data_IF_077495497739
#
_entry.id   IF_077495497739
#
_cell.length_a   1.000
_cell.length_b   1.000
_cell.length_c   1.000
_cell.angle_alpha   90.00
_cell.angle_beta   90.00
_cell.angle_gamma   90.00
#
_symmetry.space_group_name_H-M   'P 1'
#
loop_
_entity.id
_entity.type
_entity.pdbx_description
1 polymer ?
#
# COMPACT_ATOMS: atom_id res chain seq x y z
N UNK A 1 -24.72 7.33 -13.79
CA UNK A 1 -22.88 7.45 -13.98
C UNK A 1 -22.75 6.41 -13.72
N UNK A 2 -21.97 5.35 -14.47
CA UNK A 2 -21.34 3.87 -13.63
C UNK A 2 -20.07 4.86 -13.33
N UNK A 3 -19.38 4.54 -12.08
CA UNK A 3 -18.42 5.57 -11.45
C UNK A 3 -17.00 4.93 -12.82
N UNK A 4 -16.68 5.39 -12.73
CA UNK A 4 -15.09 5.72 -14.01
C UNK A 4 -14.86 4.10 -12.98
N UNK A 5 -14.15 3.11 -13.57
CA UNK A 5 -13.87 1.87 -13.45
C UNK A 5 -12.59 2.14 -12.99
N UNK A 6 -12.31 2.06 -12.02
CA UNK A 6 -10.89 2.12 -11.30
C UNK A 6 -9.51 1.26 -11.74
N UNK A 7 -9.06 1.57 -12.86
CA UNK A 7 -8.28 0.88 -13.36
C UNK A 7 -7.09 0.62 -12.18
N UNK A 8 -7.17 -0.86 -12.03
CA UNK A 8 -5.89 -1.13 -11.14
C UNK A 8 -4.88 -1.61 -11.68
N UNK A 9 -4.75 -1.81 -12.77
CA UNK A 9 -3.70 -2.02 -13.50
C UNK A 9 -1.94 -1.63 -13.45
N UNK A 10 -2.03 0.00 -13.05
CA UNK A 10 -0.68 0.12 -12.80
C UNK A 10 -0.34 -0.32 -11.35
N UNK A 11 -1.35 -0.43 -10.61
CA UNK A 11 -0.80 -0.77 -9.13
C UNK A 11 -0.41 -2.55 -8.99
N UNK A 12 -0.97 -3.20 -9.80
CA UNK A 12 -1.10 -4.84 -9.96
C UNK A 12 0.39 -4.81 -10.67
N UNK A 13 0.76 -3.98 -11.29
CA UNK A 13 1.79 -3.99 -12.58
C UNK A 13 3.17 -3.63 -11.26
N UNK A 14 2.79 -2.94 -10.50
CA UNK A 14 3.81 -2.50 -9.93
C UNK A 14 4.21 -3.61 -8.43
N UNK A 15 3.12 -4.14 -8.13
CA UNK A 15 3.05 -5.71 -7.09
C UNK A 15 4.13 -6.83 -7.91
N UNK A 16 4.17 -6.95 -9.18
CA UNK A 16 4.62 -8.38 -10.17
C UNK A 16 6.03 -7.72 -10.18
N UNK A 17 6.22 -6.44 -10.30
CA UNK A 17 7.95 -6.08 -11.00
C UNK A 17 8.67 -5.52 -9.62
N UNK A 18 7.68 -5.17 -8.27
CA UNK A 18 8.52 -4.93 -7.72
C UNK A 18 8.67 -5.42 -6.29
N UNK A 19 7.77 -6.52 -6.39
CA UNK A 19 7.65 -7.19 -5.18
C UNK A 19 7.58 -8.85 -5.45
N UNK A 20 7.49 -9.05 -6.81
CA UNK A 20 7.88 -10.51 -7.70
C UNK A 20 6.05 -11.26 -7.52
N UNK A 21 5.20 -10.33 -6.95
CA UNK A 21 4.15 -11.19 -6.75
C UNK A 21 3.40 -11.02 -5.07
N UNK A 22 4.74 -11.23 -3.98
CA UNK A 22 4.98 -11.52 -2.79
C UNK A 22 4.14 -10.63 -2.50
N UNK A 23 2.92 -10.63 -1.33
CA UNK A 23 2.07 -9.78 -1.03
C UNK A 23 2.79 -9.98 0.55
N UNK A 24 3.66 -10.21 0.83
CA UNK A 24 4.49 -10.81 2.44
C UNK A 24 5.96 -9.18 2.02
N UNK A 25 6.47 -9.39 1.38
CA UNK A 25 7.16 -8.38 0.61
C UNK A 25 7.05 -7.50 0.49
N UNK A 26 5.62 -6.81 -0.12
CA UNK A 26 5.03 -5.47 -0.39
C UNK A 26 4.75 -5.25 0.88
N UNK A 27 3.77 -5.52 2.06
CA UNK A 27 3.48 -5.28 3.33
C UNK A 27 4.76 -5.14 3.90
N UNK A 28 5.86 -5.86 3.88
CA UNK A 28 7.17 -5.16 4.90
C UNK A 28 7.73 -3.55 4.06
N UNK A 29 7.33 -3.63 2.65
CA UNK A 29 7.89 -2.24 1.75
C UNK A 29 6.77 -1.21 2.58
N UNK A 30 5.51 -1.67 2.76
CA UNK A 30 4.55 -0.52 3.28
C UNK A 30 5.11 -0.27 4.53
N UNK A 31 5.57 -0.96 5.12
CA UNK A 31 6.10 -0.30 6.76
C UNK A 31 6.76 0.60 6.35
N UNK A 32 8.03 0.35 5.64
CA UNK A 32 8.87 0.92 5.53
C UNK A 32 8.56 2.32 4.38
N UNK A 33 7.59 2.30 3.78
CA UNK A 33 6.94 3.61 3.19
C UNK A 33 6.63 4.52 4.40
N UNK A 34 5.66 4.20 4.91
CA UNK A 34 5.01 4.57 6.30
C UNK A 34 6.18 5.04 6.88
N UNK A 35 6.93 4.46 7.44
CA UNK A 35 8.53 5.43 8.37
C UNK A 35 9.05 6.65 7.57
N UNK A 36 8.79 5.83 6.93
CA UNK A 36 9.63 6.67 5.58
C UNK A 36 9.02 8.19 5.38
N UNK A 37 8.01 8.13 5.43
CA UNK A 37 7.14 9.65 5.49
C UNK A 37 7.42 10.47 6.52
N UNK A 38 7.72 10.14 7.70
CA UNK A 38 7.82 10.80 8.73
C UNK A 38 8.92 11.90 8.55
N UNK A 39 10.12 11.29 7.69
CA UNK A 39 11.43 11.84 7.37
C UNK A 39 11.27 12.60 6.41
N UNK A 40 9.97 13.21 5.51
CA UNK A 40 10.05 13.82 4.48
C UNK A 40 10.41 15.23 5.01
N UNK A 41 10.85 16.49 4.48
CA UNK A 41 10.65 17.24 4.92
C UNK A 41 9.49 18.41 5.22
N UNK A 42 8.92 19.03 5.96
CA UNK A 42 7.82 19.71 6.26
C UNK A 42 6.85 20.92 5.37
N UNK A 43 7.70 21.11 4.48
CA UNK A 43 7.19 21.55 2.78
C UNK A 43 6.74 20.91 2.19
N UNK A 44 6.75 19.53 2.14
CA UNK A 44 6.57 18.29 0.76
C UNK A 44 4.80 18.01 1.04
N UNK A 45 4.38 18.04 1.90
CA UNK A 45 3.36 17.47 2.34
C UNK A 45 2.37 18.52 3.39
N UNK A 46 1.32 19.24 3.45
CA UNK A 46 0.55 19.43 4.59
C UNK A 46 0.52 17.93 5.34
N UNK A 47 0.50 18.59 7.12
CA UNK A 47 0.10 17.79 8.00
C UNK A 47 -0.63 16.90 7.72
N UNK A 48 -1.98 17.14 6.84
CA UNK A 48 -3.48 16.68 6.37
C UNK A 48 -2.96 15.69 5.55
N UNK A 49 -2.18 16.45 4.43
CA UNK A 49 -2.25 15.12 3.41
C UNK A 49 -1.45 13.99 3.81
N UNK A 50 -0.08 14.91 4.84
CA UNK A 50 0.64 13.47 5.58
C UNK A 50 -0.20 12.22 6.35
N UNK A 51 -1.02 13.15 7.38
CA UNK A 51 -1.86 11.90 7.64
C UNK A 51 -2.97 11.26 7.05
N UNK A 52 -3.22 11.85 5.83
CA UNK A 52 -4.24 11.36 4.69
C UNK A 52 -3.55 9.62 3.90
N UNK A 53 -1.83 10.23 3.75
CA UNK A 53 -1.24 9.37 3.23
C UNK A 53 -0.78 8.05 3.74
N UNK A 54 -0.34 8.20 5.53
CA UNK A 54 -0.28 7.43 6.12
C UNK A 54 -1.52 6.46 6.58
N UNK A 55 -2.26 6.96 6.68
CA UNK A 55 -3.82 6.57 6.58
C UNK A 55 -4.17 5.19 5.90
N UNK A 56 -4.21 5.78 4.34
CA UNK A 56 -4.13 4.79 3.45
C UNK A 56 -3.59 3.87 2.82
N UNK A 57 -2.16 4.08 3.41
CA UNK A 57 -0.72 2.59 2.97
C UNK A 57 -1.55 2.08 4.04
N UNK A 58 -1.47 2.33 5.40
CA UNK A 58 -1.93 1.57 6.63
C UNK A 58 -3.04 0.97 5.76
N UNK A 59 -3.99 1.35 6.02
CA UNK A 59 -5.67 0.22 5.23
C UNK A 59 -5.29 -0.52 4.41
N UNK A 60 -4.69 0.24 2.86
CA UNK A 60 -3.63 -1.17 1.80
C UNK A 60 -2.76 -2.37 2.86
N UNK A 61 -2.09 -2.15 3.47
CA UNK A 61 -1.45 -2.96 4.20
C UNK A 61 -2.17 -4.07 5.08
N UNK A 62 -2.88 -3.72 5.53
CA UNK A 62 -4.11 -4.60 6.09
C UNK A 62 -4.81 -5.29 5.36
N UNK A 63 -5.26 -4.71 4.28
CA UNK A 63 -6.07 -5.59 3.69
C UNK A 63 -5.00 -6.55 2.58
N UNK A 64 -3.80 -6.12 2.43
CA UNK A 64 -3.35 -6.83 2.09
C UNK A 64 -2.71 -8.38 2.51
N UNK A 65 -2.81 -8.11 4.08
CA UNK A 65 -2.19 -8.74 4.89
C UNK A 65 -2.87 -10.28 5.53
N UNK A 66 -4.30 -9.22 5.24
CA UNK A 66 -5.58 -10.28 5.27
C UNK A 66 -5.44 -11.22 4.34
N UNK A 67 -5.59 -11.03 3.16
CA UNK A 67 -5.76 -11.81 2.10
C UNK A 67 -4.27 -12.61 1.85
N UNK A 68 -3.05 -12.48 2.30
CA UNK A 68 -2.16 -13.16 2.71
C UNK A 68 -2.14 -14.25 3.85
N UNK A 69 -2.99 -14.10 4.93
CA UNK A 69 -3.17 -14.79 5.87
C UNK A 69 -4.31 -16.30 5.53
N UNK A 70 -5.45 -15.54 4.65
CA UNK A 70 -6.36 -15.93 4.00
C UNK A 70 -5.62 -17.50 3.17
N UNK A 71 -4.84 -16.90 2.22
CA UNK A 71 -3.90 -17.60 1.13
C UNK A 71 -3.38 -18.73 1.54
N UNK A 72 -2.47 -18.51 2.99
CA UNK A 72 -1.70 -19.67 3.79
C UNK A 72 -2.47 -20.23 4.65
N UNK A 73 -3.36 -19.69 4.87
CA UNK A 73 -4.43 -20.84 6.32
C UNK A 73 -5.74 -21.56 5.42
N UNK A 74 -5.71 -21.45 3.84
CA UNK A 74 -5.89 -22.45 3.16
C UNK A 74 -4.90 -23.54 2.12
N UNK A 75 -3.83 -23.32 2.72
CA UNK A 75 -2.98 -24.34 2.37
C UNK A 75 -2.98 -25.74 3.27
#
# INVERSE_FOLDING_TARGET
>A
MIPNEINLLPLLSYFENCHEGDLLSFTQWLDKAIYMLHYLPTDTFSETERQNVCYVLMELKEAVLKIHVEQNNCA
#
